data_IF_224608715157
#
_entry.id   IF_224608715157
#
_cell.length_a   1.000
_cell.length_b   1.000
_cell.length_c   1.000
_cell.angle_alpha   90.00
_cell.angle_beta   90.00
_cell.angle_gamma   90.00
#
_symmetry.space_group_name_H-M   'P 1'
#
loop_
_entity.id
_entity.type
_entity.pdbx_description
1 polymer ?
#
# COMPACT_ATOMS: atom_id res chain seq x y z
N UNK A 1 23.61 -32.91 36.25
CA UNK A 1 24.39 -32.65 34.84
C UNK A 1 23.88 -31.10 34.37
N UNK A 2 24.25 -30.03 34.67
CA UNK A 2 23.76 -28.45 34.28
C UNK A 2 24.21 -28.48 32.88
N UNK A 3 23.21 -28.37 31.93
CA UNK A 3 23.26 -28.15 30.36
C UNK A 3 23.37 -26.54 30.69
N UNK A 4 24.59 -26.07 30.45
CA UNK A 4 24.75 -24.33 30.23
C UNK A 4 24.19 -24.26 28.20
N UNK A 5 23.24 -23.83 28.64
CA UNK A 5 22.76 -22.99 27.11
C UNK A 5 23.72 -21.73 27.13
N UNK A 6 24.52 -21.76 26.47
CA UNK A 6 25.09 -20.67 25.58
C UNK A 6 24.82 -19.92 24.76
N UNK A 7 24.24 -18.22 24.92
CA UNK A 7 23.70 -17.69 23.59
C UNK A 7 24.13 -17.58 22.14
N UNK A 8 22.83 -18.25 21.53
CA UNK A 8 23.25 -18.32 20.15
C UNK A 8 23.58 -17.07 19.58
N UNK A 9 25.19 -17.69 18.97
CA UNK A 9 26.17 -16.73 18.64
C UNK A 9 25.20 -15.94 17.17
N UNK A 10 25.33 -14.91 17.20
CA UNK A 10 24.64 -13.42 16.26
C UNK A 10 25.59 -13.58 14.87
N UNK A 11 25.31 -14.75 14.26
CA UNK A 11 26.01 -14.44 13.00
C UNK A 11 25.48 -13.13 12.04
N UNK A 12 26.59 -12.43 11.65
CA UNK A 12 26.57 -11.58 10.65
C UNK A 12 25.85 -12.04 9.47
N UNK A 13 24.62 -11.36 8.66
CA UNK A 13 24.62 -11.62 7.72
C UNK A 13 25.72 -11.64 6.15
N UNK A 14 25.41 -12.39 5.67
CA UNK A 14 26.46 -12.24 4.33
C UNK A 14 27.00 -11.14 3.99
N UNK A 15 27.84 -10.51 3.53
CA UNK A 15 28.34 -9.56 2.79
C UNK A 15 27.84 -9.34 1.11
N UNK A 16 27.31 -8.39 0.83
CA UNK A 16 26.74 -8.59 -0.53
C UNK A 16 27.94 -8.68 -1.86
N UNK A 17 27.93 -9.17 -2.51
CA UNK A 17 29.14 -8.90 -4.09
C UNK A 17 29.22 -7.14 -4.04
N UNK A 18 30.65 -7.02 -4.20
CA UNK A 18 31.30 -6.31 -4.51
C UNK A 18 30.63 -5.57 -5.80
N UNK A 19 30.74 -4.33 -6.39
CA UNK A 19 30.34 -3.56 -7.15
C UNK A 19 31.17 -3.83 -8.63
N UNK A 20 32.44 -4.44 -8.33
CA UNK A 20 33.00 -5.19 -9.82
C UNK A 20 32.65 -6.28 -10.04
N UNK A 21 31.73 -7.33 -8.87
CA UNK A 21 31.26 -8.32 -9.14
C UNK A 21 29.57 -8.12 -10.07
N UNK A 22 29.26 -7.01 -9.48
CA UNK A 22 27.65 -6.82 -9.56
C UNK A 22 27.71 -6.00 -11.39
N UNK A 23 28.79 -5.44 -11.85
CA UNK A 23 29.31 -5.20 -13.18
C UNK A 23 29.59 -6.23 -13.69
N UNK A 24 30.14 -6.76 -13.56
CA UNK A 24 30.38 -8.51 -14.14
C UNK A 24 29.39 -9.61 -14.34
N UNK A 25 28.41 -9.87 -13.17
CA UNK A 25 26.96 -10.19 -13.43
C UNK A 25 26.09 -10.18 -12.02
N UNK A 26 24.88 -9.01 -12.54
CA UNK A 26 24.39 -8.66 -11.54
C UNK A 26 23.59 -9.54 -10.49
N UNK A 27 22.97 -10.89 -11.31
CA UNK A 27 22.45 -12.28 -10.86
C UNK A 27 22.57 -12.24 -9.16
N UNK A 28 23.83 -12.75 -8.43
CA UNK A 28 24.30 -12.93 -7.07
C UNK A 28 24.11 -11.59 -6.26
N UNK A 29 24.35 -10.60 -6.53
CA UNK A 29 23.39 -9.09 -6.24
C UNK A 29 22.36 -9.26 -5.96
N UNK A 30 21.68 -9.91 -6.85
CA UNK A 30 19.67 -9.55 -7.47
C UNK A 30 19.16 -10.61 -6.17
N UNK A 31 19.73 -11.68 -6.37
CA UNK A 31 19.78 -12.69 -5.06
C UNK A 31 19.60 -12.83 -4.16
N UNK A 32 21.27 -11.54 -3.78
CA UNK A 32 21.32 -11.27 -2.53
C UNK A 32 20.03 -10.40 -1.60
N UNK A 33 19.83 -9.47 -2.88
CA UNK A 33 18.96 -8.60 -2.13
C UNK A 33 17.47 -9.07 -2.53
N UNK A 34 17.03 -9.98 -2.81
CA UNK A 34 15.93 -11.30 -2.33
C UNK A 34 16.01 -11.47 -0.87
N UNK A 35 17.57 -12.16 -0.66
CA UNK A 35 16.82 -12.77 0.45
C UNK A 35 17.19 -11.81 1.59
N UNK A 36 17.41 -10.66 1.44
CA UNK A 36 17.22 -9.12 2.25
C UNK A 36 15.74 -8.72 2.35
N UNK A 37 14.67 -8.66 1.06
CA UNK A 37 13.49 -8.83 1.30
C UNK A 37 12.63 -9.82 1.80
N UNK A 38 13.25 -11.50 1.74
CA UNK A 38 12.13 -12.27 2.61
C UNK A 38 12.70 -12.20 3.89
N UNK A 39 13.96 -11.38 4.02
CA UNK A 39 14.37 -11.75 5.51
C UNK A 39 13.47 -10.61 6.42
N UNK A 40 13.67 -9.85 5.68
CA UNK A 40 12.27 -8.23 5.62
C UNK A 40 10.62 -8.52 6.08
N UNK A 41 10.11 -9.56 5.25
CA UNK A 41 8.63 -9.94 5.10
C UNK A 41 8.79 -11.31 5.48
N UNK A 42 9.67 -11.90 6.54
CA UNK A 42 9.50 -13.01 7.10
C UNK A 42 8.06 -13.39 8.01
N UNK A 43 7.56 -14.78 7.69
CA UNK A 43 6.78 -15.29 8.71
C UNK A 43 6.53 -15.05 9.80
N UNK A 44 8.02 -14.71 10.40
CA UNK A 44 8.73 -15.11 11.77
C UNK A 44 8.09 -13.78 12.54
N UNK A 45 7.96 -12.37 11.58
CA UNK A 45 7.68 -11.50 12.00
C UNK A 45 6.16 -11.13 12.43
N UNK A 46 5.42 -11.88 11.84
CA UNK A 46 3.43 -12.02 11.90
C UNK A 46 3.77 -12.92 13.39
N UNK A 47 4.28 -13.86 12.90
CA UNK A 47 4.45 -14.44 14.98
C UNK A 47 4.48 -14.12 15.88
N UNK A 48 5.89 -13.65 15.84
CA UNK A 48 6.49 -13.15 17.30
C UNK A 48 6.45 -11.44 17.88
N UNK A 49 5.28 -11.20 17.06
CA UNK A 49 4.66 -9.76 17.36
C UNK A 49 5.49 -8.70 17.78
N UNK A 50 6.28 -8.68 18.05
CA UNK A 50 7.30 -7.72 17.93
C UNK A 50 8.53 -8.07 17.04
N UNK A 51 7.89 -7.11 15.49
CA UNK A 51 9.53 -6.68 14.87
C UNK A 51 10.58 -6.72 15.52
N UNK A 52 11.82 -7.30 15.11
CA UNK A 52 13.07 -7.27 15.86
C UNK A 52 13.66 -6.33 14.70
N UNK A 53 13.45 -5.01 15.03
CA UNK A 53 13.62 -3.96 14.20
C UNK A 53 14.99 -3.20 14.63
N UNK A 54 15.28 -3.71 16.27
CA UNK A 54 16.23 -3.43 17.11
C UNK A 54 17.49 -4.38 16.05
N UNK A 55 17.38 -5.50 15.26
CA UNK A 55 18.59 -6.39 14.57
C UNK A 55 19.18 -5.82 13.53
N UNK A 56 18.55 -4.98 13.31
CA UNK A 56 19.34 -4.45 11.84
C UNK A 56 20.27 -3.36 11.94
N UNK A 57 20.86 -4.14 12.34
CA UNK A 57 22.43 -2.94 12.54
C UNK A 57 22.51 -2.11 11.70
N UNK A 58 23.44 -1.05 11.52
CA UNK A 58 23.56 0.02 10.56
C UNK A 58 24.52 -0.43 9.62
N UNK A 59 25.21 -1.66 9.64
CA UNK A 59 26.13 -2.02 8.93
C UNK A 59 25.25 -2.73 7.55
N UNK A 60 24.24 -3.54 8.28
CA UNK A 60 23.19 -4.53 7.58
C UNK A 60 22.05 -3.36 6.44
N UNK A 61 22.19 -2.18 7.18
CA UNK A 61 21.34 -0.93 6.15
C UNK A 61 21.98 -0.59 4.96
N UNK A 62 23.28 -0.32 5.59
CA UNK A 62 24.24 0.42 4.53
C UNK A 62 24.60 -0.51 3.47
N UNK A 63 24.97 -1.76 3.89
CA UNK A 63 24.49 -2.89 2.80
C UNK A 63 24.04 -3.15 1.61
N UNK A 64 22.81 -2.98 2.43
CA UNK A 64 21.73 -3.13 1.84
C UNK A 64 21.18 -1.83 0.95
N UNK A 65 21.45 -0.93 1.46
CA UNK A 65 21.68 0.49 0.43
C UNK A 65 22.17 0.40 -0.59
N UNK A 66 23.40 0.07 -0.05
CA UNK A 66 24.42 -0.20 -1.30
C UNK A 66 24.50 -1.08 -2.64
N UNK A 67 23.83 -1.81 -1.91
CA UNK A 67 23.67 -3.36 -2.87
C UNK A 67 22.54 -2.81 -4.19
N UNK A 68 21.14 -2.29 -3.64
CA UNK A 68 20.42 -2.06 -4.22
C UNK A 68 20.78 -0.88 -4.80
N UNK A 69 21.32 0.21 -4.60
CA UNK A 69 22.81 1.43 -5.55
C UNK A 69 22.68 0.29 -6.60
N UNK A 70 23.91 -0.27 -6.30
CA UNK A 70 24.79 -0.64 -7.05
C UNK A 70 24.10 -1.52 -8.40
N UNK A 71 23.11 -1.86 -8.11
CA UNK A 71 21.91 -2.97 -9.00
C UNK A 71 21.46 -1.85 -10.01
N UNK A 72 20.78 -1.21 -9.03
CA UNK A 72 19.90 0.12 -10.34
C UNK A 72 21.12 0.72 -11.30
N UNK A 73 22.37 0.84 -10.53
CA UNK A 73 23.17 1.93 -11.23
C UNK A 73 24.31 1.54 -12.56
N UNK A 74 23.94 0.07 -12.47
CA UNK A 74 24.81 -0.91 -13.13
C UNK A 74 24.20 -0.68 -14.91
N UNK A 75 23.10 -0.53 -15.16
CA UNK A 75 22.75 -0.12 -16.34
C UNK A 75 22.95 1.20 -16.78
N UNK A 76 22.98 2.29 -16.29
CA UNK A 76 23.93 3.54 -17.02
C UNK A 76 25.05 3.48 -18.16
N UNK A 77 25.90 2.13 -18.17
CA UNK A 77 26.50 1.90 -19.54
C UNK A 77 26.56 1.24 -20.41
N UNK A 78 25.34 0.32 -19.97
CA UNK A 78 25.09 -0.98 -20.84
C UNK A 78 23.32 -1.38 -20.90
N UNK A 79 22.93 -1.08 -21.61
CA UNK A 79 21.31 -1.49 -22.12
C UNK A 79 21.43 -2.86 -22.41
N UNK A 80 20.94 -3.63 -21.21
CA UNK A 80 20.57 -5.20 -21.25
C UNK A 80 20.66 -5.19 -22.81
N UNK A 81 20.93 -6.34 -23.35
CA UNK A 81 20.11 -7.20 -24.79
C UNK A 81 18.80 -6.71 -24.78
N UNK A 82 18.15 -7.30 -23.68
CA UNK A 82 16.69 -6.85 -23.63
C UNK A 82 15.98 -5.32 -23.59
N UNK A 83 16.89 -4.70 -22.85
CA UNK A 83 15.82 -3.31 -22.62
C UNK A 83 15.46 -2.56 -21.85
N UNK A 84 15.49 -3.80 -20.84
CA UNK A 84 14.65 -3.95 -19.55
C UNK A 84 15.92 -3.37 -18.35
N UNK A 85 14.77 -2.40 -17.50
CA UNK A 85 15.60 -1.39 -16.76
C UNK A 85 15.48 -2.68 -15.59
N UNK A 86 16.54 -2.33 -15.34
CA UNK A 86 17.19 -3.03 -13.71
C UNK A 86 15.85 -2.78 -12.52
N UNK A 87 15.17 -1.85 -12.54
CA UNK A 87 14.44 -0.94 -10.89
C UNK A 87 13.18 -2.03 -11.47
N UNK A 88 12.58 -2.41 -12.89
CA UNK A 88 11.36 -3.68 -13.04
C UNK A 88 11.28 -4.59 -12.09
N UNK A 89 12.68 -5.34 -12.30
CA UNK A 89 12.75 -6.87 -11.54
C UNK A 89 12.82 -6.79 -10.11
N UNK A 90 13.47 -5.70 -9.82
CA UNK A 90 13.53 -5.09 -7.84
C UNK A 90 12.08 -4.97 -7.54
N UNK A 91 11.45 -4.09 -8.50
CA UNK A 91 9.92 -3.34 -7.74
C UNK A 91 9.11 -4.88 -7.94
N UNK A 92 9.22 -5.67 -9.12
CA UNK A 92 8.24 -6.57 -9.25
C UNK A 92 8.20 -7.84 -7.75
N UNK A 93 9.51 -8.47 -7.93
CA UNK A 93 10.13 -8.97 -6.68
C UNK A 93 9.75 -8.08 -5.09
N UNK A 94 9.92 -7.14 -4.79
CA UNK A 94 9.79 -6.27 -3.72
C UNK A 94 7.83 -6.36 -3.56
N UNK A 95 7.30 -5.94 -4.61
CA UNK A 95 5.56 -6.24 -4.84
C UNK A 95 5.14 -7.70 -4.43
N UNK A 96 5.89 -8.86 -4.95
CA UNK A 96 5.51 -9.83 -4.75
C UNK A 96 5.47 -10.64 -2.95
N UNK A 97 6.63 -9.65 -2.54
CA UNK A 97 7.15 -10.31 -0.99
C UNK A 97 6.02 -9.39 0.00
N UNK A 98 5.81 -8.25 -0.69
CA UNK A 98 4.62 -7.33 0.15
C UNK A 98 3.59 -8.40 0.16
N UNK A 99 2.77 -9.01 -0.85
CA UNK A 99 2.05 -9.38 -1.10
C UNK A 99 1.39 -10.99 -0.63
N UNK A 100 2.91 -11.60 -0.32
CA UNK A 100 3.15 -12.99 0.46
C UNK A 100 3.02 -12.54 2.23
N UNK A 101 3.60 -11.44 2.51
CA UNK A 101 3.13 -10.82 3.81
C UNK A 101 2.11 -10.90 3.94
N UNK A 102 1.04 -10.08 3.50
CA UNK A 102 0.03 -9.75 3.38
C UNK A 102 -0.94 -10.68 3.91
N UNK A 103 -1.15 -11.87 2.35
CA UNK A 103 -1.47 -13.06 2.69
C UNK A 103 -1.21 -13.76 3.58
N UNK A 104 0.15 -13.88 4.50
CA UNK A 104 0.12 -14.67 5.78
C UNK A 104 -0.43 -13.69 7.09
N UNK A 105 -0.87 -12.72 7.05
CA UNK A 105 -1.25 -11.63 8.17
C UNK A 105 -2.89 -12.75 7.84
N UNK A 106 -3.25 -12.04 6.88
CA UNK A 106 -4.79 -12.62 6.42
C UNK A 106 -5.16 -13.91 7.11
N UNK A 107 -4.21 -14.83 7.13
CA UNK A 107 -4.30 -16.64 7.09
C UNK A 107 -4.27 -16.25 8.89
N UNK A 108 -3.31 -15.88 9.32
CA UNK A 108 -3.51 -15.83 11.14
C UNK A 108 -4.64 -15.15 11.73
N UNK A 109 -5.35 -14.04 11.25
CA UNK A 109 -6.43 -13.12 11.66
C UNK A 109 -7.60 -14.03 10.95
N UNK A 110 -7.36 -15.10 10.56
CA UNK A 110 -8.17 -15.80 10.43
C UNK A 110 -8.28 -17.38 11.06
N UNK A 111 -7.46 -17.55 11.66
CA UNK A 111 -7.09 -18.63 12.24
C UNK A 111 -7.20 -18.33 13.47
N UNK A 112 -7.66 -17.17 13.98
CA UNK A 112 -7.32 -16.52 15.27
C UNK A 112 -9.24 -17.06 15.98
N UNK A 113 -9.96 -17.08 14.62
CA UNK A 113 -10.94 -17.54 15.12
C UNK A 113 -11.42 -18.85 15.48
N UNK A 114 -9.98 -19.66 15.24
CA UNK A 114 -10.33 -21.33 14.94
C UNK A 114 -10.53 -21.95 16.59
N UNK A 115 -10.16 -21.13 17.75
CA UNK A 115 -10.01 -21.54 18.99
C UNK A 115 -11.16 -21.28 19.62
N UNK A 116 -12.27 -22.40 19.70
CA UNK A 116 -13.42 -22.31 20.75
C UNK A 116 -14.32 -21.41 20.24
N UNK A 117 -15.45 -21.69 19.83
CA UNK A 117 -16.53 -20.73 19.27
C UNK A 117 -17.06 -19.53 19.21
N UNK A 118 -17.74 -19.47 18.25
CA UNK A 118 -18.05 -18.11 17.46
C UNK A 118 -19.49 -17.29 18.32
N UNK A 119 -19.48 -17.74 19.70
CA UNK A 119 -20.82 -17.01 20.08
C UNK A 119 -20.54 -16.09 21.08
N UNK A 120 -18.50 -16.30 21.23
CA UNK A 120 -18.31 -15.62 22.80
C UNK A 120 -17.99 -14.09 22.44
N UNK A 121 -18.15 -13.19 23.33
CA UNK A 121 -18.61 -11.64 23.23
C UNK A 121 -16.64 -11.12 23.45
N UNK A 122 -15.88 -11.64 23.31
CA UNK A 122 -14.49 -11.48 23.18
C UNK A 122 -13.55 -11.86 21.84
N UNK A 123 -14.37 -12.42 20.75
CA UNK A 123 -13.70 -12.49 19.34
C UNK A 123 -13.69 -11.34 18.33
N UNK A 124 -14.91 -11.07 18.28
CA UNK A 124 -14.38 -9.28 17.78
C UNK A 124 -13.04 -8.33 18.33
N UNK A 125 -13.44 -7.83 19.93
CA UNK A 125 -12.22 -7.58 20.45
C UNK A 125 -10.58 -8.50 20.00
N UNK A 126 -10.68 -9.48 20.22
CA UNK A 126 -9.36 -10.49 19.78
C UNK A 126 -8.86 -9.81 18.20
N UNK A 127 -9.88 -10.32 17.45
CA UNK A 127 -9.36 -9.99 15.98
C UNK A 127 -9.45 -8.41 15.64
N UNK A 128 -9.56 -7.57 16.51
CA UNK A 128 -9.35 -6.22 16.19
C UNK A 128 -8.01 -5.51 16.93
N UNK A 129 -7.56 -6.44 18.16
CA UNK A 129 -6.45 -6.49 18.61
C UNK A 129 -5.73 -6.82 17.87
N UNK A 130 -5.45 -8.01 17.23
CA UNK A 130 -4.57 -8.80 16.76
C UNK A 130 -4.41 -8.13 15.09
N UNK A 131 -5.44 -7.36 14.55
CA UNK A 131 -5.41 -6.27 13.34
C UNK A 131 -4.37 -5.37 13.69
N UNK A 132 -4.52 -4.44 15.01
CA UNK A 132 -4.20 -3.45 15.25
C UNK A 132 -2.86 -3.84 15.03
N UNK A 133 -2.00 -4.87 16.01
CA UNK A 133 -0.93 -5.17 16.14
C UNK A 133 0.10 -5.82 14.77
N UNK A 134 -0.61 -6.64 14.18
CA UNK A 134 -0.12 -6.75 12.85
C UNK A 134 0.30 -5.16 11.96
N UNK A 135 -0.86 -4.40 12.15
CA UNK A 135 -0.71 -3.14 10.59
C UNK A 135 0.66 -1.97 11.56
N UNK A 136 0.71 -2.24 12.77
CA UNK A 136 1.81 -1.37 13.11
C UNK A 136 3.25 -1.92 13.42
N UNK A 137 3.44 -3.35 13.09
CA UNK A 137 4.48 -4.10 12.97
C UNK A 137 4.78 -3.89 11.07
N UNK A 138 3.43 -3.84 10.09
CA UNK A 138 3.79 -3.80 8.86
C UNK A 138 4.06 -2.53 8.51
N UNK A 139 3.55 -1.01 9.16
CA UNK A 139 3.82 0.18 8.98
C UNK A 139 5.24 0.21 9.22
N UNK A 140 6.12 -0.13 10.63
CA UNK A 140 7.22 -0.22 10.57
C UNK A 140 8.21 -0.97 9.67
N UNK A 141 7.52 -1.92 9.01
CA UNK A 141 8.17 -2.55 8.18
C UNK A 141 8.65 -1.53 6.44
N UNK A 142 6.98 -1.27 6.82
CA UNK A 142 6.91 -0.12 4.79
C UNK A 142 8.05 1.04 5.47
N UNK A 143 8.33 1.83 6.67
CA UNK A 143 9.09 3.06 6.68
C UNK A 143 10.70 2.71 6.64
N UNK A 144 10.99 1.11 6.79
CA UNK A 144 11.94 0.94 7.08
C UNK A 144 12.62 0.00 5.34
N UNK A 145 11.87 0.12 4.61
CA UNK A 145 12.15 -0.51 3.07
C UNK A 145 11.93 0.80 2.79
N UNK A 146 10.99 1.64 2.52
CA UNK A 146 10.89 3.14 1.93
C UNK A 146 12.20 3.56 1.73
N UNK A 147 12.89 3.47 3.30
CA UNK A 147 14.42 4.47 3.14
C UNK A 147 15.40 3.61 2.45
N UNK A 148 15.63 2.14 3.05
CA UNK A 148 16.26 1.44 2.35
C UNK A 148 16.50 1.60 0.56
N UNK A 149 15.39 1.18 -0.05
CA UNK A 149 14.79 1.69 -1.25
C UNK A 149 14.64 2.89 -2.01
N UNK A 150 15.08 3.97 -1.47
CA UNK A 150 14.77 4.94 -1.77
C UNK A 150 15.42 5.58 -3.13
N UNK A 151 16.19 5.14 -3.17
CA UNK A 151 17.45 4.85 -4.39
C UNK A 151 15.94 4.62 -5.71
N UNK A 152 15.56 3.18 -5.58
CA UNK A 152 15.05 2.58 -7.12
C UNK A 152 13.43 3.72 -6.98
N UNK A 153 13.27 4.10 -5.58
CA UNK A 153 11.64 4.64 -5.39
C UNK A 153 11.79 6.31 -6.13
N UNK A 154 13.37 6.89 -5.99
CA UNK A 154 13.14 8.50 -6.56
C UNK A 154 13.60 8.38 -7.89
N UNK A 155 14.61 7.05 -8.46
CA UNK A 155 15.16 7.15 -9.99
C UNK A 155 14.44 6.62 -10.81
N UNK A 156 13.60 5.40 -10.52
CA UNK A 156 12.72 4.04 -10.97
C UNK A 156 11.58 4.48 -11.10
N UNK A 157 10.91 4.00 -10.30
CA UNK A 157 9.56 4.34 -9.54
C UNK A 157 8.98 5.93 -10.31
N UNK A 158 8.96 6.53 -9.73
CA UNK A 158 8.88 7.91 -9.96
C UNK A 158 9.23 8.08 -11.42
N UNK A 159 9.89 7.81 -11.99
CA UNK A 159 9.77 8.15 -13.94
C UNK A 159 8.74 7.29 -14.45
N UNK A 160 9.26 5.88 -13.72
CA UNK A 160 7.50 4.88 -14.39
C UNK A 160 6.01 5.92 -14.40
N UNK A 161 6.13 6.59 -13.23
CA UNK A 161 4.75 7.31 -12.69
C UNK A 161 4.98 8.03 -13.31
N UNK A 162 5.30 8.87 -13.46
CA UNK A 162 5.93 9.88 -14.34
C UNK A 162 5.45 9.83 -16.09
N UNK A 163 5.55 8.66 -16.70
CA UNK A 163 5.14 8.28 -18.04
C UNK A 163 4.10 7.53 -17.60
N UNK A 164 3.24 7.67 -16.70
CA UNK A 164 1.95 7.28 -16.94
C UNK A 164 1.80 5.50 -17.01
N UNK A 165 3.06 4.91 -16.59
CA UNK A 165 2.48 3.11 -16.01
C UNK A 165 1.43 3.01 -15.16
N UNK A 166 0.17 3.27 -15.16
CA UNK A 166 -0.40 2.78 -14.25
C UNK A 166 -0.57 1.75 -13.58
N UNK A 167 0.41 0.73 -13.49
CA UNK A 167 0.70 -0.29 -12.73
C UNK A 167 1.82 -0.08 -11.66
N UNK A 168 2.49 0.81 -11.43
CA UNK A 168 3.49 1.27 -10.63
C UNK A 168 3.00 2.21 -9.71
N UNK A 169 3.46 2.66 -8.25
CA UNK A 169 3.21 3.05 -7.66
C UNK A 169 4.45 3.53 -6.49
N UNK A 170 4.25 4.69 -5.83
CA UNK A 170 5.45 4.98 -5.42
C UNK A 170 4.91 4.02 -3.93
N UNK A 171 6.68 3.46 -3.34
CA UNK A 171 6.61 2.36 -2.34
C UNK A 171 5.64 2.60 -0.87
N UNK A 172 5.75 3.68 -0.60
CA UNK A 172 4.55 3.83 0.42
C UNK A 172 2.92 3.60 0.35
N UNK A 173 2.50 3.91 -0.99
CA UNK A 173 1.11 3.89 -2.01
C UNK A 173 1.34 2.47 -2.28
N UNK A 174 2.26 1.80 -2.45
CA UNK A 174 2.41 0.45 -2.98
C UNK A 174 1.93 -0.66 -1.48
N UNK A 175 2.54 -0.49 -0.52
CA UNK A 175 2.64 -0.98 0.72
C UNK A 175 0.62 -0.83 0.93
N UNK A 176 0.18 0.34 1.48
CA UNK A 176 -0.89 0.72 1.33
C UNK A 176 -1.79 0.08 0.79
N UNK A 177 -1.83 0.25 -0.76
CA UNK A 177 -2.76 -0.74 -1.86
C UNK A 177 -2.64 -2.55 -1.39
N UNK A 178 -1.40 -2.93 -1.57
CA UNK A 178 -1.52 -4.18 -0.93
C UNK A 178 -2.13 -4.73 0.51
N UNK A 179 -1.87 -3.79 1.44
CA UNK A 179 -2.43 -3.88 2.71
C UNK A 179 -4.25 -4.03 2.64
N UNK A 180 -4.64 -3.09 1.80
CA UNK A 180 -6.09 -2.79 1.77
C UNK A 180 -6.51 -4.49 0.79
N UNK A 181 -6.14 -4.54 -0.11
CA UNK A 181 -5.99 -5.15 -1.04
C UNK A 181 -6.29 -7.01 -0.17
N UNK A 182 -5.02 -7.16 0.35
CA UNK A 182 -4.91 -8.96 0.68
C UNK A 182 -5.39 -9.03 2.07
N UNK A 183 -5.36 -7.59 2.70
CA UNK A 183 -5.85 -7.53 4.44
C UNK A 183 -7.25 -7.54 4.35
N UNK A 184 -7.34 -6.62 3.77
CA UNK A 184 -9.01 -5.99 3.87
C UNK A 184 -10.14 -6.26 2.78
N UNK A 185 -9.34 -6.85 1.88
CA UNK A 185 -10.48 -7.80 0.77
C UNK A 185 -10.63 -6.30 -0.07
N UNK A 186 -10.42 -5.13 0.21
CA UNK A 186 -11.12 -3.76 -0.25
C UNK A 186 -10.15 -3.98 -1.82
N UNK A 187 -10.81 -3.89 -2.93
CA UNK A 187 -10.26 -3.81 -4.36
C UNK A 187 -9.93 -1.90 -4.32
N UNK A 188 -9.09 -1.69 -4.63
CA UNK A 188 -9.10 0.19 -4.71
C UNK A 188 -9.98 -0.04 -6.35
N UNK A 189 -10.64 1.09 -6.47
CA UNK A 189 -11.17 1.16 -8.08
C UNK A 189 -10.13 1.49 -9.15
N UNK A 190 -10.24 0.66 -10.06
CA UNK A 190 -9.06 1.60 -11.32
C UNK A 190 -10.30 2.23 -12.37
N UNK A 191 -10.37 3.27 -11.89
CA UNK A 191 -10.99 4.64 -12.50
C UNK A 191 -12.60 4.31 -12.78
N UNK A 192 -13.70 4.25 -11.07
CA UNK A 192 -14.73 4.08 -11.85
C UNK A 192 -15.57 2.82 -11.79
N UNK A 193 -14.82 1.93 -11.24
CA UNK A 193 -15.62 0.18 -10.83
C UNK A 193 -15.80 0.50 -9.25
N UNK A 194 -17.16 0.04 -9.26
CA UNK A 194 -17.51 -0.33 -8.00
C UNK A 194 -16.48 -1.26 -7.27
N UNK A 195 -16.48 -0.73 -5.69
CA UNK A 195 -15.49 -1.68 -4.71
C UNK A 195 -16.51 -2.79 -4.72
N UNK A 196 -16.08 -4.02 -4.69
CA UNK A 196 -17.24 -5.42 -4.45
C UNK A 196 -17.09 -5.11 -2.40
N UNK A 197 -18.69 -5.62 -2.35
CA UNK A 197 -18.80 -5.45 -1.31
C UNK A 197 -17.51 -6.79 -0.79
N UNK A 198 -16.90 -6.09 0.66
CA UNK A 198 -15.89 -7.14 1.07
C UNK A 198 -15.87 -7.12 2.25
N UNK A 199 -16.80 -8.37 2.31
CA UNK A 199 -16.48 -9.39 4.07
C UNK A 199 -15.41 -9.63 4.40
N UNK A 200 -14.63 -9.59 5.45
CA UNK A 200 -13.38 -9.47 5.97
C UNK A 200 -13.93 -9.50 7.50
N UNK A 201 -13.21 -10.46 8.21
CA UNK A 201 -13.48 -10.71 9.10
C UNK A 201 -12.98 -9.49 10.25
N UNK A 202 -12.18 -8.84 9.80
CA UNK A 202 -12.23 -6.90 10.73
C UNK A 202 -13.33 -6.53 10.80
N UNK A 203 -13.94 -6.68 9.08
CA UNK A 203 -14.46 -5.78 9.28
C UNK A 203 -16.32 -5.91 9.66
N UNK A 204 -15.97 -7.68 9.84
CA UNK A 204 -17.36 -8.44 10.39
C UNK A 204 -17.32 -7.54 12.07
N UNK A 205 -15.76 -7.80 12.69
CA UNK A 205 -15.93 -7.84 13.76
C UNK A 205 -15.70 -5.92 14.21
N UNK A 206 -15.51 -5.23 13.53
CA UNK A 206 -16.20 -4.06 13.54
C UNK A 206 -17.42 -3.42 13.49
N UNK A 207 -17.87 -4.33 12.78
CA UNK A 207 -19.14 -3.94 12.66
C UNK A 207 -20.25 -4.62 14.17
N UNK A 208 -19.81 -6.08 14.60
CA UNK A 208 -20.53 -6.09 15.39
C UNK A 208 -20.13 -5.30 17.00
N UNK A 209 -18.79 -4.74 17.05
CA UNK A 209 -18.48 -3.91 18.24
C UNK A 209 -19.48 -2.60 17.89
N UNK A 210 -20.03 -2.04 16.89
CA UNK A 210 -20.42 -1.29 16.94
C UNK A 210 -21.63 -1.21 17.00
N UNK A 211 -22.40 -2.59 16.87
CA UNK A 211 -23.90 -2.97 17.01
C UNK A 211 -23.92 -3.00 18.28
N UNK A 212 -22.50 -3.45 19.27
CA UNK A 212 -22.62 -3.51 20.75
C UNK A 212 -22.97 -2.36 22.11
N UNK A 213 -21.86 -1.46 21.19
CA UNK A 213 -21.81 -0.16 21.70
C UNK A 213 -23.00 0.82 21.62
N UNK A 214 -23.81 0.65 20.49
CA UNK A 214 -24.97 1.34 20.44
C UNK A 214 -26.34 1.18 21.29
N UNK A 215 -26.10 -0.47 21.93
CA UNK A 215 -27.01 -1.03 22.65
C UNK A 215 -26.71 -0.80 24.00
N UNK A 216 -25.64 -0.66 24.70
CA UNK A 216 -25.10 -1.27 25.82
C UNK A 216 -24.43 0.12 26.16
N UNK A 217 -25.22 1.15 26.81
CA UNK A 217 -24.67 2.41 27.19
C UNK A 217 -23.31 2.50 28.80
N UNK A 218 -23.68 1.24 28.98
CA UNK A 218 -22.70 1.25 30.57
C UNK A 218 -21.60 0.74 30.30
N UNK A 219 -20.59 0.18 29.69
CA UNK A 219 -19.45 -0.21 30.02
C UNK A 219 -19.09 -0.04 28.03
N UNK A 220 -17.66 0.24 28.42
CA UNK A 220 -16.40 0.32 28.23
C UNK A 220 -15.30 1.02 27.67
N UNK A 221 -14.78 1.82 28.45
CA UNK A 221 -13.53 2.90 27.37
C UNK A 221 -12.76 1.75 26.82
N UNK A 222 -12.05 1.07 26.99
CA UNK A 222 -11.49 0.53 26.25
C UNK A 222 -11.66 -0.02 25.02
N UNK A 223 -12.61 -0.55 24.86
CA UNK A 223 -13.32 -0.89 23.28
C UNK A 223 -13.53 0.22 22.46
N UNK A 224 -14.01 1.38 22.99
CA UNK A 224 -14.17 2.63 21.99
C UNK A 224 -12.70 3.39 21.88
N UNK A 225 -11.73 2.84 22.50
CA UNK A 225 -10.49 3.14 22.14
C UNK A 225 -9.90 2.05 20.89
N UNK A 226 -10.06 0.98 21.14
CA UNK A 226 -9.45 -0.01 19.97
C UNK A 226 -10.52 -0.02 18.93
N UNK A 227 -11.47 0.48 19.06
CA UNK A 227 -12.38 0.97 17.91
C UNK A 227 -12.14 1.84 16.87
N UNK A 228 -11.76 3.41 17.79
CA UNK A 228 -11.20 4.55 17.01
C UNK A 228 -10.15 4.05 16.53
N UNK A 229 -8.71 3.66 17.28
CA UNK A 229 -7.75 3.11 16.92
C UNK A 229 -7.64 2.59 15.27
N UNK A 230 -8.78 1.67 15.05
CA UNK A 230 -8.88 0.79 13.64
C UNK A 230 -9.35 2.05 12.57
N UNK A 231 -10.44 2.78 13.29
CA UNK A 231 -11.09 3.75 12.31
C UNK A 231 -10.08 4.76 12.46
N UNK A 232 -8.84 5.19 12.76
CA UNK A 232 -7.86 5.86 12.06
C UNK A 232 -6.70 5.29 11.35
N UNK A 233 -7.13 3.87 11.70
CA UNK A 233 -6.22 3.71 10.76
C UNK A 233 -6.95 3.26 9.40
N UNK A 234 -8.03 3.06 9.13
CA UNK A 234 -8.69 3.47 7.80
C UNK A 234 -8.79 4.51 6.97
N UNK A 235 -9.00 5.62 8.44
CA UNK A 235 -8.82 6.66 7.66
C UNK A 235 -7.26 6.83 6.99
N UNK A 236 -6.59 6.69 7.65
CA UNK A 236 -4.75 6.40 7.33
C UNK A 236 -4.87 6.01 5.63
N UNK A 237 -5.61 4.78 5.36
CA UNK A 237 -5.53 4.19 4.56
C UNK A 237 -6.15 4.77 3.67
N UNK A 238 -6.91 6.19 3.52
CA UNK A 238 -8.13 6.71 2.61
C UNK A 238 -9.32 5.15 2.50
N UNK A 239 -9.88 5.32 3.26
CA UNK A 239 -10.99 4.06 3.96
C UNK A 239 -11.58 5.10 4.84
N UNK A 240 -13.30 4.90 4.31
CA UNK A 240 -14.36 5.29 5.21
C UNK A 240 -15.16 4.36 5.68
N UNK A 241 -15.48 4.00 7.04
CA UNK A 241 -16.46 2.92 7.35
C UNK A 241 -17.45 3.52 7.93
N UNK A 242 -18.75 3.22 6.81
CA UNK A 242 -20.05 3.83 6.77
C UNK A 242 -20.74 2.27 6.87
N UNK A 243 -22.11 2.46 7.30
CA UNK A 243 -23.32 1.06 7.56
C UNK A 243 -22.89 -0.12 7.86
N UNK A 244 -21.35 -0.27 8.31
CA UNK A 244 -21.05 -1.82 8.12
C UNK A 244 -19.82 -2.21 7.39
N UNK A 245 -19.49 -1.20 5.92
CA UNK A 245 -19.08 -1.54 5.34
C UNK A 245 -17.97 -0.73 5.36
N UNK A 246 -16.35 -1.32 4.10
CA UNK A 246 -15.43 -0.16 4.03
C UNK A 246 -15.81 0.82 2.87
N UNK A 247 -15.84 1.71 2.53
CA UNK A 247 -15.50 2.00 1.15
C UNK A 247 -14.36 3.46 0.84
N UNK A 248 -14.19 3.49 -0.41
CA UNK A 248 -13.16 4.55 -0.75
C UNK A 248 -13.77 5.50 -0.90
N UNK A 249 -13.36 6.85 -0.37
CA UNK A 249 -13.93 7.80 -0.35
C UNK A 249 -14.02 8.19 -2.36
N UNK A 250 -15.48 8.97 -2.47
CA UNK A 250 -15.46 9.78 -3.85
C UNK A 250 -14.83 10.87 -4.18
N UNK A 251 -13.80 11.06 -4.47
CA UNK A 251 -13.16 11.87 -4.96
C UNK A 251 -13.94 12.94 -5.46
N UNK A 252 -14.73 13.52 -4.97
CA UNK A 252 -15.20 14.99 -5.74
C UNK A 252 -14.36 15.79 -6.32
N UNK A 253 -14.26 15.22 -7.64
CA UNK A 253 -13.48 16.52 -8.39
C UNK A 253 -14.32 17.62 -8.28
N UNK A 254 -13.87 18.77 -7.47
CA UNK A 254 -14.31 20.02 -7.62
C UNK A 254 -13.33 20.44 -8.97
N UNK A 255 -13.96 20.59 -9.90
CA UNK A 255 -14.28 21.06 -11.47
C UNK A 255 -13.62 22.92 -10.75
N UNK A 256 -12.07 23.23 -10.44
CA UNK A 256 -11.56 24.26 -10.37
C UNK A 256 -11.57 24.89 -11.84
N UNK A 257 -13.00 25.08 -12.07
CA UNK A 257 -13.17 26.07 -13.47
C UNK A 257 -11.77 26.65 -13.88
N UNK A 258 -10.92 26.20 -14.58
CA UNK A 258 -9.78 26.95 -15.07
C UNK A 258 -10.01 28.79 -15.36
N UNK A 259 -9.49 29.70 -15.06
CA UNK A 259 -10.00 31.01 -15.74
C UNK A 259 -9.97 31.08 -17.20
N UNK A 260 -9.69 29.96 -18.18
CA UNK A 260 -9.94 29.98 -19.14
C UNK A 260 -11.27 29.23 -19.40
N UNK A 261 -12.13 28.44 -18.64
CA UNK A 261 -13.49 27.50 -19.15
C UNK A 261 -14.47 28.97 -18.26
N UNK A 262 -13.70 29.55 -17.53
CA UNK A 262 -14.66 30.70 -17.13
C UNK A 262 -14.88 31.79 -17.86
N UNK A 263 -13.97 31.75 -18.89
CA UNK A 263 -13.68 33.05 -20.21
C UNK A 263 -14.17 32.74 -21.28
N UNK A 264 -14.24 31.49 -21.38
CA UNK A 264 -15.04 30.79 -22.79
C UNK A 264 -16.97 30.30 -22.76
N UNK A 265 -17.45 30.45 -21.28
CA UNK A 265 -18.48 30.65 -21.15
C UNK A 265 -18.92 31.70 -20.86
N UNK A 266 -17.91 32.62 -20.80
CA UNK A 266 -18.84 34.33 -20.77
C UNK A 266 -18.51 34.51 -22.24
N UNK A 267 -17.58 34.43 -23.01
CA UNK A 267 -17.21 34.32 -24.41
C UNK A 267 -18.47 34.00 -25.33
N UNK A 268 -18.71 32.64 -24.94
CA UNK A 268 -20.12 31.69 -25.77
C UNK A 268 -21.58 32.73 -24.81
N UNK A 269 -21.81 33.32 -23.42
CA UNK A 269 -23.16 34.01 -23.19
C UNK A 269 -22.95 35.99 -24.19
N UNK A 270 -21.96 36.19 -24.77
CA UNK A 270 -21.60 37.09 -25.14
C UNK A 270 -22.28 37.29 -26.68
N UNK A 271 -21.86 35.65 -27.07
CA UNK A 271 -22.47 35.90 -28.93
C UNK A 271 -23.46 35.18 -28.89
N UNK A 272 -24.80 36.46 -28.70
CA UNK A 272 -26.43 36.21 -29.20
C UNK A 272 -26.09 36.15 -30.74
N UNK A 273 -26.77 35.31 -31.29
CA UNK A 273 -26.82 34.75 -33.15
C UNK A 273 -27.21 36.01 -33.64
N UNK A 274 -26.44 36.42 -34.76
CA UNK A 274 -27.18 37.89 -35.10
C UNK A 274 -28.11 37.23 -35.64
N UNK A 275 -29.48 37.94 -35.80
CA UNK A 275 -30.73 37.72 -36.45
C UNK A 275 -30.27 38.30 -37.77
N UNK A 276 -30.52 37.49 -38.72
CA UNK A 276 -30.58 37.50 -40.06
C UNK A 276 -32.16 38.37 -40.41
N UNK A 277 -31.93 39.61 -40.78
CA UNK A 277 -32.58 40.66 -40.58
C UNK A 277 -32.43 40.56 -42.90
N UNK A 278 -33.98 40.51 -43.07
CA UNK A 278 -34.38 41.24 -44.96
C UNK A 278 -34.19 40.51 -45.80
N UNK A 279 -35.27 40.38 -46.90
CA UNK A 279 -36.31 41.29 -47.16
C UNK A 279 -37.12 40.53 -47.47
N UNK A 280 -38.89 40.98 -47.85
CA UNK A 280 -39.78 40.73 -48.00
C UNK A 280 -39.28 41.15 -49.89
N UNK A 281 -40.25 39.99 -50.35
CA UNK A 281 -40.77 40.16 -52.18
C UNK A 281 -42.08 40.41 -52.49
N UNK A 282 -42.30 41.95 -52.41
CA UNK A 282 -43.13 42.47 -52.84
C UNK A 282 -43.09 42.26 -54.52
N UNK A 283 -44.17 41.92 -55.03
CA UNK A 283 -44.22 41.48 -56.57
C UNK A 283 -45.86 41.24 -57.24
N UNK A 284 -46.67 42.28 -57.21
CA UNK A 284 -47.89 42.73 -57.98
C UNK A 284 -47.40 43.37 -58.89
N UNK A 285 -48.06 42.59 -60.28
CA UNK A 285 -48.89 42.98 -61.47
C UNK A 285 -47.66 44.26 -62.27
N UNK A 286 -47.26 43.42 -63.72
CA UNK A 286 -48.56 44.09 -64.48
C UNK A 286 -47.65 42.85 -65.91
#
# INVERSE_FOLDING_TARGET
MSQDDGPASFQQPPKPPSRKETRENPAPTLAWIEDRIAEIYSVRQVHQQHVNIAQYTLSTYMDTYTAIHEFCTFTKHGRTESGELNGESLYRRLESAIKAYCQEVAAVLSASQGGESIDRPGVPVAVLSAYSRQRNTFSQICKKVEHMFSFLDRHWIKREVDENKHEVYELRRLHDLIWVKEVLGVTWPYQGTPVPHTTTLVVESMKELQQRGENDTASTGSEDGLVQSVLDTFRSLGLEFVDGDLTVPKVVETVVETPVEKAIKRAKSKLKPVSEEEPARDGTQN
#
